data_IF_711045237510
#
_entry.id   IF_711045237510
#
_cell.length_a   1.000
_cell.length_b   1.000
_cell.length_c   1.000
_cell.angle_alpha   90.00
_cell.angle_beta   90.00
_cell.angle_gamma   90.00
#
_symmetry.space_group_name_H-M   'P 1'
#
loop_
_entity.id
_entity.type
_entity.pdbx_description
1 polymer ?
#
# COMPACT_ATOMS: atom_id res chain seq x y z
N UNK A 1 8.84 27.48 18.97
CA UNK A 1 7.58 26.50 18.95
C UNK A 1 8.42 26.02 17.36
N UNK A 2 8.13 24.56 17.45
CA UNK A 2 8.30 24.57 15.82
C UNK A 2 7.02 24.11 14.89
N UNK A 3 6.39 24.74 14.33
CA UNK A 3 4.93 24.66 13.51
C UNK A 3 4.65 23.39 13.06
N UNK A 4 4.06 23.12 13.42
CA UNK A 4 3.17 21.27 13.10
C UNK A 4 2.90 21.90 11.83
N UNK A 5 3.13 21.19 11.12
CA UNK A 5 3.21 20.96 9.30
C UNK A 5 1.91 19.92 8.92
N UNK A 6 0.99 20.47 8.99
CA UNK A 6 -0.30 19.47 8.67
C UNK A 6 -0.64 19.28 7.38
N UNK A 7 -0.56 17.79 6.91
CA UNK A 7 -0.76 17.87 5.38
C UNK A 7 -2.13 17.50 4.94
N UNK A 8 -2.76 18.83 4.42
CA UNK A 8 -3.69 18.98 4.08
C UNK A 8 -4.07 18.37 2.65
N UNK A 9 -4.59 17.62 2.21
CA UNK A 9 -5.29 17.08 1.33
C UNK A 9 -4.05 16.27 0.73
N UNK A 10 -2.76 15.71 1.46
CA UNK A 10 -1.97 14.84 1.39
C UNK A 10 -2.01 13.24 1.48
N UNK A 11 -2.78 12.14 0.78
CA UNK A 11 -3.20 11.10 1.40
C UNK A 11 -1.71 9.85 0.67
N UNK A 12 -0.49 10.30 0.36
CA UNK A 12 0.60 9.65 0.11
C UNK A 12 1.53 9.58 1.82
N UNK A 13 1.65 8.27 2.09
CA UNK A 13 2.62 8.23 2.96
C UNK A 13 3.58 8.64 3.20
N UNK A 14 4.35 7.62 1.60
CA UNK A 14 5.69 8.48 1.63
C UNK A 14 6.12 9.70 1.43
N UNK A 15 5.42 10.63 0.75
CA UNK A 15 5.22 12.09 0.82
C UNK A 15 5.27 12.60 2.15
N UNK A 16 4.05 12.40 2.85
CA UNK A 16 3.90 12.92 4.57
C UNK A 16 5.47 12.84 5.14
N UNK A 17 6.01 11.63 5.25
CA UNK A 17 7.18 11.14 6.19
C UNK A 17 8.29 11.35 5.33
N UNK A 18 8.67 11.64 4.14
CA UNK A 18 10.46 12.36 3.68
C UNK A 18 9.86 13.85 3.80
N UNK A 19 8.70 14.32 3.99
CA UNK A 19 8.63 16.05 3.73
C UNK A 19 8.48 16.83 5.28
N UNK A 20 8.68 15.84 5.87
CA UNK A 20 8.71 15.74 7.59
C UNK A 20 7.18 16.41 7.92
N UNK A 21 5.99 16.13 7.50
CA UNK A 21 4.45 16.61 7.56
C UNK A 21 4.06 15.70 8.86
N UNK A 22 3.11 16.44 9.55
CA UNK A 22 2.53 16.03 11.00
C UNK A 22 1.94 14.71 10.40
N UNK A 23 2.40 13.62 11.55
CA UNK A 23 1.61 11.75 10.85
C UNK A 23 0.66 11.64 12.43
N UNK A 24 -0.26 11.18 12.49
CA UNK A 24 -0.65 10.35 13.33
C UNK A 24 -0.79 8.84 13.28
N UNK A 25 0.43 8.34 13.77
CA UNK A 25 0.62 6.82 14.12
C UNK A 25 -0.51 5.74 13.86
N UNK A 26 -0.78 5.17 12.79
CA UNK A 26 -1.35 3.89 12.66
C UNK A 26 -1.04 3.00 12.62
N UNK A 27 0.25 2.71 12.58
CA UNK A 27 1.08 1.41 12.10
C UNK A 27 0.48 0.53 13.21
N UNK A 28 0.15 0.65 14.31
CA UNK A 28 -0.23 -0.42 15.15
C UNK A 28 -1.33 -1.44 13.87
N UNK A 29 -2.11 -0.56 12.93
CA UNK A 29 -2.67 -1.57 12.43
C UNK A 29 -2.07 -2.62 11.19
N UNK A 30 -1.03 -2.55 10.91
CA UNK A 30 -0.03 -3.71 9.92
C UNK A 30 0.19 -4.96 11.24
N UNK A 31 0.87 -4.46 12.88
CA UNK A 31 0.40 -5.57 13.66
C UNK A 31 -0.47 -6.22 13.99
N UNK A 32 -1.61 -5.58 13.78
CA UNK A 32 -2.88 -6.18 13.52
C UNK A 32 -3.42 -7.44 12.71
N UNK A 33 -3.14 -6.89 11.22
CA UNK A 33 -3.58 -7.32 10.77
C UNK A 33 -2.42 -8.99 9.86
N UNK A 34 -1.32 -8.92 10.11
CA UNK A 34 -0.03 -9.74 10.49
C UNK A 34 -0.57 -10.59 11.62
N UNK A 35 -1.02 -10.41 12.82
CA UNK A 35 -1.63 -11.07 13.68
C UNK A 35 -3.35 -11.99 13.57
N UNK A 36 -4.14 -11.34 12.72
CA UNK A 36 -5.34 -11.77 12.85
C UNK A 36 -5.01 -12.92 11.49
N UNK A 37 -4.11 -12.99 10.68
CA UNK A 37 -4.00 -14.10 9.46
C UNK A 37 -4.77 -14.31 8.66
N UNK A 38 -5.85 -12.98 8.47
CA UNK A 38 -7.12 -13.31 7.75
C UNK A 38 -6.72 -13.28 6.30
N UNK A 39 -6.88 -14.11 5.42
CA UNK A 39 -6.95 -14.38 3.62
C UNK A 39 -7.48 -12.77 3.43
N UNK A 40 -8.70 -12.04 3.83
CA UNK A 40 -9.51 -10.82 3.08
C UNK A 40 -9.75 -10.38 4.52
N UNK A 41 -9.36 -8.88 4.52
CA UNK A 41 -9.69 -7.93 5.86
C UNK A 41 -10.78 -6.92 4.71
N UNK A 42 -11.53 -6.30 5.28
CA UNK A 42 -12.41 -5.13 4.97
C UNK A 42 -12.15 -4.32 5.99
N UNK A 43 -11.71 -2.70 5.70
CA UNK A 43 -11.28 -1.72 5.83
C UNK A 43 -12.73 -1.10 5.89
N UNK A 44 -13.48 -0.64 6.55
CA UNK A 44 -14.59 0.12 6.17
C UNK A 44 -14.43 1.09 7.84
N UNK A 45 -14.73 2.96 6.73
CA UNK A 45 -14.05 3.79 7.74
C UNK A 45 -15.25 5.24 6.84
N UNK A 46 -16.05 5.94 7.62
CA UNK A 46 -16.60 6.77 6.65
C UNK A 46 -15.44 7.79 5.57
N UNK A 47 -15.75 8.84 5.13
CA UNK A 47 -14.86 9.75 4.76
C UNK A 47 -13.86 10.70 5.36
N UNK A 48 -12.91 10.52 4.96
CA UNK A 48 -11.70 11.37 5.26
C UNK A 48 -10.92 10.77 6.50
N UNK A 49 -11.46 10.19 7.30
CA UNK A 49 -10.81 9.00 8.24
C UNK A 49 -9.42 8.33 7.50
N UNK A 50 -8.64 8.32 6.63
CA UNK A 50 -7.30 8.27 6.41
C UNK A 50 -7.59 7.09 5.83
N UNK A 51 -8.71 6.27 5.22
CA UNK A 51 -8.21 4.89 4.25
C UNK A 51 -7.39 4.91 3.47
N UNK A 52 -7.36 5.96 2.40
CA UNK A 52 -6.24 6.22 1.38
C UNK A 52 -4.94 6.41 2.04
N UNK A 53 -4.34 6.79 2.81
CA UNK A 53 -3.02 7.29 3.45
C UNK A 53 -2.90 5.82 4.37
N UNK A 54 -3.70 4.60 4.85
CA UNK A 54 -3.70 3.43 5.45
C UNK A 54 -3.34 2.32 4.38
N UNK A 55 -3.80 3.08 3.17
CA UNK A 55 -3.60 2.04 2.09
C UNK A 55 -2.60 2.08 1.70
N UNK A 56 -1.77 3.12 1.24
CA UNK A 56 -0.58 3.96 0.95
C UNK A 56 0.65 3.36 2.04
N UNK A 57 0.11 3.43 3.10
CA UNK A 57 1.44 3.19 4.31
C UNK A 57 1.16 1.47 4.40
N UNK A 58 -0.07 0.55 4.09
CA UNK A 58 0.27 -0.63 3.81
C UNK A 58 1.23 -0.89 2.58
N UNK A 59 1.12 -0.53 1.35
CA UNK A 59 1.80 -0.71 0.36
C UNK A 59 3.30 -0.07 0.34
N UNK A 60 3.59 0.63 0.96
CA UNK A 60 5.26 1.41 1.55
C UNK A 60 5.67 0.32 2.24
N UNK A 61 5.12 -0.02 3.18
CA UNK A 61 5.61 -1.35 4.23
C UNK A 61 5.48 -2.91 3.62
N UNK A 62 5.16 -2.94 2.85
CA UNK A 62 4.79 -4.73 2.24
C UNK A 62 5.78 -4.29 0.91
N UNK A 63 6.10 -3.69 0.18
CA UNK A 63 6.13 -3.84 -0.91
C UNK A 63 7.58 -4.34 -1.43
N UNK A 64 8.08 -4.86 -2.04
CA UNK A 64 9.05 -5.86 -2.43
C UNK A 64 10.23 -4.60 -2.87
N UNK A 65 9.75 -3.70 -3.75
CA UNK A 65 10.36 -3.08 -4.95
C UNK A 65 10.52 -1.68 -4.09
N UNK A 66 10.19 -1.18 -2.68
CA UNK A 66 10.33 0.04 -1.68
C UNK A 66 11.67 -0.65 -1.12
N UNK A 67 12.69 0.51 -0.44
CA UNK A 67 13.62 0.22 0.93
C UNK A 67 12.56 1.25 1.96
N UNK A 68 11.67 1.18 2.74
CA UNK A 68 11.04 1.99 3.02
C UNK A 68 11.30 2.22 5.27
N UNK A 69 12.50 1.77 5.24
CA UNK A 69 13.10 1.18 6.97
C UNK A 69 12.70 2.98 7.82
N UNK A 70 13.13 3.98 6.10
CA UNK A 70 13.58 5.22 7.22
C UNK A 70 12.13 5.90 6.91
N UNK A 71 11.40 5.76 6.48
CA UNK A 71 9.46 5.85 6.30
C UNK A 71 9.25 5.65 7.99
N UNK A 72 9.32 4.38 8.17
CA UNK A 72 8.80 3.79 9.67
C UNK A 72 9.69 3.80 10.88
N UNK A 73 11.12 4.57 10.74
CA UNK A 73 11.15 5.31 11.79
C UNK A 73 10.98 6.26 12.61
N UNK A 74 10.70 5.97 14.41
CA UNK A 74 10.14 6.24 15.14
C UNK A 74 8.79 5.78 15.35
N UNK A 75 8.26 5.60 14.37
CA UNK A 75 6.30 4.62 14.57
C UNK A 75 6.35 3.76 15.25
N UNK A 76 5.44 2.93 15.74
CA UNK A 76 4.96 2.10 16.35
C UNK A 76 5.81 0.95 16.26
N UNK A 77 5.38 0.72 14.92
CA UNK A 77 5.39 -0.65 14.34
C UNK A 77 7.17 -0.74 13.96
N UNK A 78 7.98 0.76 13.60
CA UNK A 78 9.80 0.03 13.69
C UNK A 78 10.15 -0.55 15.10
N UNK A 79 9.12 -0.57 16.60
CA UNK A 79 9.50 -0.98 17.61
C UNK A 79 9.23 -2.57 17.71
N UNK A 80 8.84 -3.10 16.57
CA UNK A 80 8.35 -4.78 16.43
C UNK A 80 9.85 -4.78 15.40
N UNK A 81 10.90 -5.13 15.75
CA UNK A 81 11.93 -5.59 14.87
C UNK A 81 12.15 -7.13 14.07
N UNK A 82 11.31 -7.70 15.00
CA UNK A 82 10.95 -8.89 14.34
C UNK A 82 9.96 -9.14 13.40
N UNK A 83 8.89 -8.34 13.04
CA UNK A 83 7.59 -8.23 12.34
C UNK A 83 8.38 -7.43 11.24
N UNK A 84 9.35 -7.04 11.43
CA UNK A 84 9.85 -5.56 10.59
C UNK A 84 11.02 -6.49 9.43
N UNK A 85 11.75 -7.01 10.04
CA UNK A 85 12.47 -8.20 9.89
C UNK A 85 11.77 -9.30 8.72
N UNK A 86 10.75 -9.75 9.14
CA UNK A 86 10.25 -10.83 8.73
C UNK A 86 8.99 -10.30 7.58
N UNK A 87 8.55 -8.88 7.62
CA UNK A 87 7.49 -8.20 6.42
C UNK A 87 7.72 -7.27 5.54
N UNK A 88 8.83 -6.29 6.25
CA UNK A 88 9.01 -4.80 5.78
C UNK A 88 9.64 -5.22 4.34
N UNK A 89 8.69 -4.84 3.51
CA UNK A 89 9.55 -4.84 1.52
C UNK A 89 9.62 -6.44 1.52
N UNK A 90 9.24 -7.50 1.95
CA UNK A 90 9.62 -8.96 1.56
C UNK A 90 8.71 -9.14 0.18
N UNK A 91 7.44 -9.09 0.14
CA UNK A 91 6.55 -9.35 -0.58
C UNK A 91 6.12 -8.26 -1.59
N UNK A 92 5.56 -8.80 -2.77
CA UNK A 92 5.00 -8.29 -4.06
C UNK A 92 3.78 -7.55 -3.74
N UNK A 93 3.21 -6.10 -3.77
CA UNK A 93 2.39 -5.66 -3.15
C UNK A 93 1.59 -5.00 -4.51
N UNK A 94 0.17 -5.63 -4.70
CA UNK A 94 -0.51 -5.10 -5.74
C UNK A 94 -1.56 -3.95 -5.25
N UNK A 95 -1.51 -3.02 -5.65
CA UNK A 95 -2.50 -1.74 -5.04
C UNK A 95 -3.03 -1.45 -5.84
N UNK A 96 -4.48 -1.46 -6.01
CA UNK A 96 -5.28 -1.05 -7.18
C UNK A 96 -6.32 0.27 -6.63
N UNK A 97 -6.55 0.85 -7.18
CA UNK A 97 -7.52 2.19 -7.08
C UNK A 97 -8.94 2.01 -8.18
N UNK A 98 -10.45 2.14 -7.67
CA UNK A 98 -11.08 2.26 -8.60
C UNK A 98 -11.74 3.77 -8.58
N UNK A 99 -11.21 4.27 -7.96
CA UNK A 99 -11.74 5.97 -7.79
C UNK A 99 -11.74 6.83 -8.93
N UNK A 100 -10.87 6.49 -10.05
CA UNK A 100 -11.06 7.33 -11.69
C UNK A 100 -12.25 6.14 -12.53
N UNK A 101 -12.86 5.26 -12.21
CA UNK A 101 -13.60 4.36 -13.17
C UNK A 101 -14.98 5.22 -12.93
N UNK A 102 -15.00 6.14 -13.50
CA UNK A 102 -17.09 6.48 -13.60
C UNK A 102 -16.90 7.01 -15.02
N UNK A 103 -18.07 7.37 -15.20
CA UNK A 103 -18.88 6.61 -16.74
C UNK A 103 -19.90 7.32 -16.87
N UNK A 104 -20.68 7.79 -17.49
CA UNK A 104 -22.14 8.32 -17.74
C UNK A 104 -23.25 6.79 -18.97
N UNK A 105 -21.95 5.84 -19.02
CA UNK A 105 -22.53 4.70 -19.34
C UNK A 105 -21.84 3.60 -19.03
N UNK A 106 -22.01 2.43 -19.15
CA UNK A 106 -21.40 1.19 -19.16
C UNK A 106 -20.57 0.61 -19.78
N UNK A 107 -20.52 1.38 -21.40
CA UNK A 107 -19.32 1.46 -22.65
C UNK A 107 -18.15 2.26 -21.68
N UNK A 108 -18.36 3.62 -21.12
CA UNK A 108 -17.08 4.49 -20.84
C UNK A 108 -16.60 3.81 -19.28
N UNK A 109 -17.93 3.01 -18.18
CA UNK A 109 -17.12 3.07 -16.90
C UNK A 109 -16.36 1.46 -17.27
N UNK A 110 -16.55 0.55 -18.57
CA UNK A 110 -15.46 -0.39 -18.49
C UNK A 110 -14.50 -0.12 -19.15
N UNK A 111 -14.23 0.64 -20.51
CA UNK A 111 -13.03 1.81 -21.01
C UNK A 111 -12.18 1.93 -19.67
N UNK A 112 -12.71 3.21 -18.55
CA UNK A 112 -11.61 3.01 -17.79
C UNK A 112 -11.31 2.33 -16.85
N UNK A 113 -12.40 1.18 -16.94
CA UNK A 113 -11.93 0.25 -16.02
C UNK A 113 -10.34 -0.92 -16.42
N UNK A 114 -10.56 -1.01 -17.98
CA UNK A 114 -9.69 -1.59 -18.73
C UNK A 114 -8.37 -0.95 -18.60
N UNK A 115 -8.74 0.72 -18.80
CA UNK A 115 -6.91 1.42 -18.83
C UNK A 115 -6.43 1.59 -17.25
N UNK A 116 -7.27 1.13 -16.21
CA UNK A 116 -6.89 0.68 -14.53
C UNK A 116 -6.12 -0.68 -14.58
N UNK A 117 -6.77 -1.96 -15.19
CA UNK A 117 -5.99 -2.74 -15.32
C UNK A 117 -5.04 -3.13 -16.01
N UNK A 118 -4.39 -2.34 -17.25
CA UNK A 118 -3.57 -2.31 -18.28
C UNK A 118 -2.66 -1.06 -17.73
N UNK A 119 -2.75 -0.24 -17.22
CA UNK A 119 -1.73 0.39 -15.46
C UNK A 119 -1.16 -0.50 -14.86
N UNK A 120 -2.16 -0.84 -14.17
CA UNK A 120 -1.65 -1.96 -12.44
C UNK A 120 -0.54 -3.53 -13.66
N UNK A 121 -0.91 -3.23 -14.66
CA UNK A 121 -0.04 -4.87 -15.55
C UNK A 121 1.11 -4.19 -15.45
N UNK A 122 1.49 -3.23 -16.50
CA UNK A 122 2.53 -2.43 -16.36
C UNK A 122 3.62 -1.92 -15.11
N UNK A 123 2.78 -1.91 -14.59
CA UNK A 123 3.43 -1.37 -13.54
C UNK A 123 4.01 -2.48 -12.36
N UNK A 124 3.65 -3.84 -12.76
CA UNK A 124 3.77 -5.04 -12.19
C UNK A 124 4.49 -6.16 -12.72
N UNK A 125 4.74 -5.65 -14.18
CA UNK A 125 5.69 -6.68 -15.08
C UNK A 125 6.88 -7.20 -14.72
N UNK A 126 7.57 -6.78 -13.65
CA UNK A 126 8.56 -7.36 -12.80
C UNK A 126 7.88 -8.76 -12.24
N UNK A 127 6.96 -8.93 -11.99
CA UNK A 127 6.38 -10.39 -11.54
C UNK A 127 6.45 -11.77 -12.40
N UNK A 128 6.27 -11.48 -13.66
CA UNK A 128 6.57 -11.59 -14.86
C UNK A 128 8.23 -12.36 -14.89
N UNK A 129 8.88 -12.04 -15.06
CA UNK A 129 10.23 -12.15 -14.76
C UNK A 129 10.56 -13.41 -13.34
N UNK A 130 9.56 -13.04 -12.21
CA UNK A 130 9.78 -13.94 -11.17
C UNK A 130 9.55 -15.19 -11.20
N UNK A 131 7.63 -15.30 -12.21
CA UNK A 131 7.78 -16.56 -12.72
C UNK A 131 8.65 -16.85 -13.51
N UNK A 132 9.54 -16.25 -14.73
CA UNK A 132 10.44 -17.23 -15.40
C UNK A 132 11.66 -17.81 -14.42
N UNK A 133 12.05 -17.11 -13.72
CA UNK A 133 13.11 -17.76 -12.72
C UNK A 133 12.30 -18.68 -11.24
N UNK A 134 11.22 -18.73 -11.72
CA UNK A 134 10.84 -19.95 -10.89
C UNK A 134 9.77 -20.94 -10.70
N UNK A 135 10.03 -21.37 -12.24
CA UNK A 135 8.69 -22.07 -12.91
C UNK A 135 7.90 -22.91 -12.28
N UNK A 136 8.60 -23.45 -11.02
CA UNK A 136 7.76 -24.49 -10.55
C UNK A 136 6.98 -24.48 -9.87
N UNK A 137 6.46 -22.98 -9.05
CA UNK A 137 5.32 -22.50 -8.42
C UNK A 137 4.22 -22.13 -9.16
N UNK A 138 4.23 -21.87 -10.50
CA UNK A 138 3.06 -21.79 -11.64
C UNK A 138 2.73 -22.53 -11.41
N UNK A 139 2.71 -24.42 -11.08
CA UNK A 139 2.18 -25.37 -10.97
C UNK A 139 1.08 -25.28 -9.66
N UNK A 140 1.50 -24.30 -9.11
CA UNK A 140 0.70 -24.34 -7.73
C UNK A 140 -0.36 -23.87 -7.02
N UNK A 141 -0.52 -22.38 -8.48
CA UNK A 141 -1.99 -21.94 -8.46
C UNK A 141 -3.27 -22.08 -8.72
#
# INVERSE_FOLDING_TARGET
MKALNIPVGISNFEKIRNNGFYYVDKTGLIEELLKTEAEVTLITRPRRFGKTLGMSMLESFFDIRKNSRKLFEGLEIARQSELCSKWMNQYPTVSVSFRQVDGLNFTSAYDMLTMVFADLYNKHLYLSLIHISEPTRLGMI
#
